data_IF_721031260578
#
_entry.id   IF_721031260578
#
_cell.length_a   1.000
_cell.length_b   1.000
_cell.length_c   1.000
_cell.angle_alpha   90.00
_cell.angle_beta   90.00
_cell.angle_gamma   90.00
#
_symmetry.space_group_name_H-M   'P 1'
#
loop_
_entity.id
_entity.type
_entity.pdbx_description
1 polymer ?
#
# COMPACT_ATOMS: atom_id res chain seq x y z
N UNK A 1 -41.44 57.68 -47.09
CA UNK A 1 -42.43 57.29 -46.66
C UNK A 1 -42.62 56.93 -45.15
N UNK A 2 -42.51 56.87 -44.22
CA UNK A 2 -42.63 56.36 -42.85
C UNK A 2 -43.57 54.64 -42.74
N UNK A 3 -43.30 53.87 -41.72
CA UNK A 3 -43.67 53.25 -40.74
C UNK A 3 -42.76 52.52 -39.96
N UNK A 4 -42.52 53.32 -38.42
CA UNK A 4 -42.12 52.31 -36.89
C UNK A 4 -43.10 51.58 -36.83
N UNK A 5 -42.65 50.11 -36.75
CA UNK A 5 -43.00 48.99 -35.91
C UNK A 5 -42.46 48.62 -34.50
N UNK A 6 -42.38 49.11 -33.51
CA UNK A 6 -41.70 48.50 -31.97
C UNK A 6 -42.76 47.27 -32.20
N UNK A 7 -41.21 46.07 -31.54
CA UNK A 7 -41.88 44.83 -30.95
C UNK A 7 -40.89 44.68 -30.02
N UNK A 8 -42.09 44.23 -28.83
CA UNK A 8 -41.47 44.20 -27.24
C UNK A 8 -40.58 42.93 -27.38
N UNK A 9 -39.55 42.92 -26.71
CA UNK A 9 -38.31 42.24 -26.43
C UNK A 9 -38.99 41.71 -24.97
N UNK A 10 -39.33 40.56 -25.14
CA UNK A 10 -39.65 39.64 -23.57
C UNK A 10 -38.18 39.59 -23.48
N UNK A 11 -37.65 39.49 -22.44
CA UNK A 11 -36.55 39.36 -21.51
C UNK A 11 -37.08 38.02 -20.68
N UNK A 12 -36.88 36.99 -21.75
CA UNK A 12 -36.53 35.23 -20.53
C UNK A 12 -35.78 35.05 -19.29
N UNK A 13 -35.94 35.47 -18.29
CA UNK A 13 -35.09 34.86 -16.97
C UNK A 13 -35.34 33.17 -17.17
N UNK A 14 -34.04 32.84 -17.69
CA UNK A 14 -33.53 31.53 -17.39
C UNK A 14 -33.18 31.44 -15.65
N UNK A 15 -34.03 30.66 -15.10
CA UNK A 15 -33.52 30.28 -13.86
C UNK A 15 -32.79 28.93 -13.80
N UNK A 16 -30.91 29.38 -13.86
CA UNK A 16 -30.53 28.24 -13.65
C UNK A 16 -30.43 27.54 -12.43
N UNK A 17 -31.34 26.62 -12.42
CA UNK A 17 -31.64 25.06 -11.24
C UNK A 17 -30.27 24.52 -11.76
N UNK A 18 -29.12 24.65 -10.48
CA UNK A 18 -28.19 23.78 -10.09
C UNK A 18 -28.89 22.83 -9.29
N UNK A 19 -28.69 21.92 -10.29
CA UNK A 19 -28.94 20.41 -10.17
C UNK A 19 -27.67 19.91 -9.35
N UNK A 20 -27.29 19.58 -8.03
CA UNK A 20 -26.12 19.00 -7.36
C UNK A 20 -26.19 17.69 -7.90
N UNK A 21 -25.45 17.20 -8.36
CA UNK A 21 -24.87 16.15 -8.87
C UNK A 21 -25.26 15.27 -7.92
N UNK A 22 -25.51 14.33 -7.12
CA UNK A 22 -25.16 13.60 -6.10
C UNK A 22 -23.86 13.38 -6.10
N UNK A 23 -23.13 13.67 -5.27
CA UNK A 23 -21.39 13.15 -4.53
C UNK A 23 -21.85 11.64 -4.98
N UNK A 24 -21.11 10.94 -5.69
CA UNK A 24 -20.92 9.12 -5.80
C UNK A 24 -20.35 9.00 -4.31
N UNK A 25 -21.66 8.31 -3.96
CA UNK A 25 -21.09 7.39 -2.69
C UNK A 25 -19.82 6.33 -3.11
N UNK A 26 -19.16 7.05 -2.14
CA UNK A 26 -17.25 6.46 -2.40
C UNK A 26 -18.16 5.12 -2.08
N UNK A 27 -16.93 4.15 -2.11
CA UNK A 27 -17.51 2.59 -1.86
C UNK A 27 -17.55 2.53 -0.02
N UNK A 28 -18.68 1.91 0.07
CA UNK A 28 -19.21 2.34 1.49
C UNK A 28 -18.05 0.83 2.32
N UNK A 29 -17.38 1.65 2.93
CA UNK A 29 -16.19 1.14 3.46
C UNK A 29 -17.05 0.55 4.68
N UNK A 30 -16.74 -0.67 4.97
CA UNK A 30 -17.58 -1.39 6.47
C UNK A 30 -17.18 -0.42 7.61
N UNK A 31 -18.29 -1.06 8.43
CA UNK A 31 -18.70 -0.91 9.75
C UNK A 31 -17.94 -1.07 10.43
N UNK A 32 -17.34 -1.80 10.60
CA UNK A 32 -15.71 -2.63 11.48
C UNK A 32 -14.60 -2.49 9.85
N UNK A 33 -13.74 -1.82 10.44
CA UNK A 33 -12.60 -2.02 9.97
C UNK A 33 -12.03 -3.64 9.39
N UNK A 34 -11.43 -3.85 8.41
CA UNK A 34 -11.41 -4.81 7.50
C UNK A 34 -10.43 -6.10 8.76
N UNK A 35 -9.79 -5.66 9.64
CA UNK A 35 -9.55 -6.62 10.79
C UNK A 35 -10.17 -7.14 11.61
N UNK A 36 -11.35 -6.83 11.86
CA UNK A 36 -12.57 -7.25 12.65
C UNK A 36 -13.55 -8.14 11.79
N UNK A 37 -13.33 -9.25 11.39
CA UNK A 37 -13.95 -9.95 10.66
C UNK A 37 -13.99 -11.08 11.26
N UNK A 38 -14.57 -12.27 10.70
CA UNK A 38 -14.72 -13.70 11.26
C UNK A 38 -13.32 -13.72 11.41
N UNK A 39 -13.52 -14.98 11.92
CA UNK A 39 -12.11 -15.99 12.52
C UNK A 39 -10.85 -14.74 13.31
N UNK A 40 -10.83 -13.39 13.54
CA UNK A 40 -10.07 -12.66 13.93
C UNK A 40 -9.48 -12.96 15.36
N UNK A 41 -8.57 -12.85 15.45
CA UNK A 41 -7.78 -12.93 16.99
C UNK A 41 -7.56 -11.28 17.41
N UNK A 42 -7.80 -11.36 18.97
CA UNK A 42 -8.03 -10.22 19.39
C UNK A 42 -6.97 -10.26 20.53
N UNK A 43 -5.94 -9.16 20.84
CA UNK A 43 -5.28 -9.02 21.99
C UNK A 43 -5.80 -9.47 23.48
N UNK A 44 -5.34 -10.27 23.85
CA UNK A 44 -5.31 -10.81 25.33
C UNK A 44 -5.19 -9.94 26.29
N UNK A 45 -5.21 -9.77 27.50
CA UNK A 45 -4.70 -8.86 28.85
C UNK A 45 -4.46 -8.08 28.47
N UNK A 46 -5.48 -6.86 27.44
CA UNK A 46 -4.72 -5.57 27.46
C UNK A 46 -6.38 -4.77 26.74
N UNK A 47 -6.91 -3.77 27.26
CA UNK A 47 -7.49 -3.00 26.38
C UNK A 47 -7.90 -3.47 25.38
N UNK A 48 -8.88 -4.21 24.37
CA UNK A 48 -9.02 -4.15 23.39
C UNK A 48 -9.87 -2.78 22.33
N UNK A 49 -8.89 -2.10 21.77
CA UNK A 49 -9.44 -1.50 21.00
C UNK A 49 -10.17 -1.50 19.25
N UNK A 50 -11.45 -1.04 19.28
CA UNK A 50 -11.89 -2.08 17.83
C UNK A 50 -12.50 -0.30 17.20
N UNK A 51 -12.20 -0.63 15.93
CA UNK A 51 -12.26 0.71 15.00
C UNK A 51 -13.46 0.49 13.94
N UNK A 52 -14.03 1.96 12.80
CA UNK A 52 -14.49 1.75 11.78
C UNK A 52 -14.51 2.36 11.02
N UNK A 53 -15.71 2.92 10.53
CA UNK A 53 -16.10 4.14 9.74
C UNK A 53 -17.76 3.77 9.05
N UNK A 54 -18.18 5.20 9.83
CA UNK A 54 -19.82 5.44 9.96
C UNK A 54 -19.87 6.92 9.32
N UNK A 55 -21.01 7.30 8.93
CA UNK A 55 -21.27 9.05 8.57
C UNK A 55 -21.17 9.94 9.85
N UNK A 56 -20.47 10.68 9.29
CA UNK A 56 -19.77 11.76 10.36
C UNK A 56 -20.47 12.06 11.53
N UNK A 57 -20.29 12.15 12.55
CA UNK A 57 -21.52 12.52 14.09
C UNK A 57 -22.22 11.51 13.98
N UNK A 58 -22.29 10.47 13.35
CA UNK A 58 -22.85 9.38 14.00
C UNK A 58 -23.03 8.59 15.15
N UNK A 59 -23.87 7.77 15.60
CA UNK A 59 -23.83 7.43 16.82
C UNK A 59 -23.65 6.15 16.57
N UNK A 60 -22.36 5.54 17.43
CA UNK A 60 -22.00 3.80 17.07
C UNK A 60 -22.13 3.19 18.73
N UNK A 61 -22.97 2.11 18.43
CA UNK A 61 -22.43 1.07 19.39
C UNK A 61 -22.13 -0.15 18.93
N UNK A 62 -21.12 -0.57 19.65
CA UNK A 62 -20.57 -1.76 19.71
C UNK A 62 -20.38 -2.85 20.65
N UNK A 63 -20.81 -4.15 20.26
CA UNK A 63 -20.66 -5.08 21.29
C UNK A 63 -19.83 -6.35 21.30
N UNK A 64 -19.43 -6.66 22.63
CA UNK A 64 -18.38 -7.85 22.27
C UNK A 64 -17.59 -8.61 23.55
N UNK A 65 -17.65 -9.75 23.50
CA UNK A 65 -18.26 -10.78 25.02
C UNK A 65 -18.97 -9.88 26.07
N UNK A 66 -19.90 -9.76 25.89
CA UNK A 66 -21.43 -9.50 26.66
C UNK A 66 -21.08 -7.75 27.17
N UNK A 67 -20.36 -6.97 26.65
CA UNK A 67 -20.65 -5.52 27.04
C UNK A 67 -20.48 -4.72 26.04
N UNK A 68 -21.25 -3.65 26.07
CA UNK A 68 -21.61 -2.94 24.92
C UNK A 68 -20.89 -1.47 25.33
N UNK A 69 -20.17 -0.88 24.42
CA UNK A 69 -19.32 0.54 24.38
C UNK A 69 -20.08 1.32 22.95
N UNK A 70 -20.83 2.48 23.32
CA UNK A 70 -21.51 3.25 22.76
C UNK A 70 -20.02 4.41 22.47
N UNK A 71 -20.01 4.96 21.30
CA UNK A 71 -19.41 6.02 20.68
C UNK A 71 -19.94 6.85 19.57
N UNK A 72 -18.99 7.74 18.93
CA UNK A 72 -19.30 8.69 18.21
C UNK A 72 -18.39 8.84 16.48
N UNK A 73 -18.67 8.64 15.39
CA UNK A 73 -17.94 8.77 14.47
C UNK A 73 -17.50 10.47 14.11
N UNK A 74 -16.37 10.71 14.48
CA UNK A 74 -15.50 12.04 13.91
C UNK A 74 -15.88 12.53 13.10
N UNK A 75 -15.51 13.80 12.32
CA UNK A 75 -16.23 14.53 11.03
C UNK A 75 -15.07 13.67 9.73
N UNK A 76 -14.36 12.86 10.38
CA UNK A 76 -13.57 12.10 8.92
C UNK A 76 -14.48 10.73 9.08
N UNK A 77 -15.46 10.55 10.27
CA UNK A 77 -16.28 10.05 10.03
C UNK A 77 -15.64 8.10 11.02
N UNK A 78 -14.50 8.29 11.05
CA UNK A 78 -13.69 7.17 11.92
C UNK A 78 -14.27 7.11 13.55
N UNK A 79 -14.47 5.95 13.70
CA UNK A 79 -15.18 6.15 15.27
C UNK A 79 -13.94 5.06 15.97
N UNK A 80 -14.46 4.59 17.47
CA UNK A 80 -13.58 3.52 17.92
C UNK A 80 -14.02 3.53 19.44
N UNK A 81 -14.11 2.05 20.02
CA UNK A 81 -14.84 1.70 21.01
C UNK A 81 -13.49 0.86 21.49
N UNK A 82 -13.66 1.23 22.95
CA UNK A 82 -12.48 0.24 24.17
C UNK A 82 -13.37 -0.26 24.66
N UNK A 83 -12.47 -1.77 24.71
CA UNK A 83 -13.50 -2.56 25.94
C UNK A 83 -12.27 -3.55 26.76
N UNK A 84 -12.63 -3.48 27.85
CA UNK A 84 -11.55 -3.33 28.74
C UNK A 84 -10.64 -5.20 28.73
N UNK A 85 -9.46 -5.45 29.39
CA UNK A 85 -9.01 -6.56 28.89
C UNK A 85 -9.19 -7.81 29.27
N UNK A 86 -9.39 -8.86 28.32
CA UNK A 86 -10.13 -9.80 28.27
C UNK A 86 -9.25 -11.13 28.45
N UNK A 87 -9.53 -11.77 29.39
CA UNK A 87 -8.58 -13.29 29.37
C UNK A 87 -8.58 -14.36 27.81
N UNK A 88 -7.71 -14.83 27.85
CA UNK A 88 -7.41 -15.77 26.48
C UNK A 88 -8.88 -16.60 26.35
N UNK A 89 -9.43 -16.77 25.20
CA UNK A 89 -10.75 -17.58 25.27
C UNK A 89 -11.38 -17.10 24.00
N UNK A 90 -12.86 -17.65 23.54
CA UNK A 90 -13.49 -17.52 22.42
C UNK A 90 -14.52 -19.01 22.84
N UNK A 91 -14.97 -19.14 21.34
CA UNK A 91 -15.49 -17.99 20.06
C UNK A 91 -16.05 -16.71 20.63
N UNK A 92 -16.13 -15.45 20.29
CA UNK A 92 -16.44 -14.83 20.46
C UNK A 92 -17.88 -14.18 19.40
N UNK A 93 -18.64 -13.24 19.31
CA UNK A 93 -18.97 -12.23 18.43
C UNK A 93 -18.64 -10.96 18.60
N UNK A 94 -18.39 -10.42 17.76
CA UNK A 94 -18.18 -8.51 17.58
C UNK A 94 -19.43 -8.10 17.03
N UNK A 95 -20.20 -7.12 17.11
CA UNK A 95 -21.10 -6.89 16.34
C UNK A 95 -21.39 -5.02 16.98
N UNK A 96 -20.94 -4.44 15.57
CA UNK A 96 -21.36 -2.96 15.41
C UNK A 96 -22.80 -2.70 14.79
N UNK A 97 -23.03 -1.44 15.45
CA UNK A 97 -24.16 -1.12 14.67
C UNK A 97 -24.06 0.53 15.12
N UNK A 98 -24.93 1.37 13.34
CA UNK A 98 -24.99 2.49 13.65
C UNK A 98 -25.97 3.08 12.86
N UNK A 99 -27.48 3.69 13.31
CA UNK A 99 -28.63 3.65 12.57
C UNK A 99 -29.21 2.19 12.41
N UNK A 100 -29.35 2.19 11.03
CA UNK A 100 -29.83 1.22 10.19
C UNK A 100 -28.62 -0.30 10.02
N UNK A 101 -27.39 0.71 9.57
CA UNK A 101 -26.31 -0.40 9.67
C UNK A 101 -25.90 -1.10 10.73
N UNK A 102 -26.01 -2.90 10.96
CA UNK A 102 -24.85 -3.58 11.31
C UNK A 102 -24.27 -4.60 10.64
N UNK A 103 -22.99 -4.60 11.63
CA UNK A 103 -22.15 -5.72 11.23
C UNK A 103 -21.53 -6.68 12.11
N UNK A 104 -21.35 -8.08 11.65
CA UNK A 104 -21.12 -8.65 13.04
C UNK A 104 -19.82 -9.53 12.52
N UNK A 105 -19.34 -9.55 13.21
CA UNK A 105 -17.76 -10.76 12.93
C UNK A 105 -17.96 -11.70 14.12
N UNK A 106 -17.74 -13.08 13.78
CA UNK A 106 -18.29 -14.36 14.24
C UNK A 106 -16.86 -15.03 14.21
N UNK A 107 -16.87 -15.80 15.37
CA UNK A 107 -15.47 -17.02 15.85
C UNK A 107 -14.34 -16.53 16.09
N UNK A 108 -14.47 -15.20 16.73
CA UNK A 108 -13.40 -14.26 17.32
C UNK A 108 -13.26 -15.42 18.05
N UNK A 109 -11.74 -15.17 18.39
CA UNK A 109 -10.90 -15.71 20.01
C UNK A 109 -10.02 -14.49 19.97
N UNK A 110 -9.98 -14.69 21.74
CA UNK A 110 -9.19 -13.77 22.49
C UNK A 110 -7.53 -14.30 23.02
N UNK A 111 -6.24 -13.89 22.04
CA UNK A 111 -5.01 -14.75 22.24
C UNK A 111 -4.08 -13.92 21.97
N UNK A 112 -2.70 -14.40 21.90
CA UNK A 112 -1.49 -13.21 21.24
C UNK A 112 -1.72 -13.22 20.18
N UNK A 113 -1.33 -11.74 19.53
CA UNK A 113 -1.17 -11.70 18.28
C UNK A 113 -0.25 -11.34 17.62
N UNK A 114 0.45 -11.85 16.58
CA UNK A 114 1.98 -11.23 16.48
C UNK A 114 2.13 -10.64 14.83
N UNK A 115 2.64 -9.92 14.38
CA UNK A 115 2.79 -9.02 13.55
C UNK A 115 4.25 -9.38 13.04
N UNK A 116 3.83 -10.29 11.75
CA UNK A 116 4.96 -10.70 11.19
C UNK A 116 5.52 -9.65 9.88
N UNK A 117 6.19 -8.89 10.40
CA UNK A 117 6.47 -8.13 9.47
C UNK A 117 8.07 -8.02 8.75
N UNK A 118 8.69 -7.14 7.55
CA UNK A 118 9.78 -7.72 7.23
C UNK A 118 9.75 -7.67 5.75
N UNK A 119 10.66 -8.14 4.98
CA UNK A 119 11.34 -8.41 3.33
C UNK A 119 11.21 -10.22 3.24
N UNK A 120 12.06 -10.54 2.33
CA UNK A 120 11.81 -11.71 1.56
C UNK A 120 12.22 -12.78 2.05
N UNK A 121 12.95 -12.83 3.57
CA UNK A 121 13.02 -14.01 4.10
C UNK A 121 11.59 -13.81 5.58
N UNK A 122 11.05 -12.89 5.62
CA UNK A 122 10.09 -12.66 6.16
C UNK A 122 8.45 -13.67 5.62
N UNK A 123 8.42 -13.28 4.29
CA UNK A 123 7.60 -13.46 3.33
C UNK A 123 7.91 -14.51 2.40
N UNK A 124 8.57 -15.55 3.15
CA UNK A 124 9.13 -16.88 2.12
C UNK A 124 7.79 -17.76 3.04
N UNK A 125 6.90 -18.36 2.28
CA UNK A 125 5.79 -19.07 1.66
C UNK A 125 6.47 -20.39 2.35
N UNK A 126 5.20 -20.79 2.92
CA UNK A 126 5.64 -22.41 3.78
C UNK A 126 5.89 -23.52 2.71
N UNK A 127 5.19 -23.33 1.33
CA UNK A 127 5.36 -24.31 0.23
C UNK A 127 7.13 -24.28 -0.25
N UNK A 128 7.51 -23.19 -0.33
CA UNK A 128 8.87 -22.91 -0.51
C UNK A 128 10.03 -23.31 1.31
N UNK A 129 9.52 -23.95 1.71
CA UNK A 129 9.97 -23.88 2.70
C UNK A 129 11.03 -25.96 2.90
N UNK A 130 11.42 -25.99 3.55
CA UNK A 130 12.17 -27.29 3.57
C UNK A 130 10.78 -28.67 4.49
N UNK A 131 10.95 -29.54 3.63
CA UNK A 131 9.76 -30.36 3.85
C UNK A 131 8.18 -29.95 4.02
N UNK A 132 8.17 -28.76 2.87
CA UNK A 132 6.84 -28.38 2.53
C UNK A 132 5.49 -28.64 2.36
N UNK A 133 5.82 -30.49 2.15
CA UNK A 133 4.26 -31.39 1.83
C UNK A 133 4.18 -31.60 3.05
N UNK A 134 4.34 -32.13 4.13
CA UNK A 134 4.88 -32.72 5.26
C UNK A 134 4.00 -32.07 6.01
N UNK A 135 4.72 -30.49 6.38
CA UNK A 135 4.09 -29.42 7.09
C UNK A 135 2.89 -28.50 6.50
N UNK A 136 2.64 -28.56 5.39
CA UNK A 136 1.21 -28.21 4.95
C UNK A 136 0.41 -29.40 5.19
N UNK A 137 0.36 -30.77 4.78
CA UNK A 137 -0.39 -31.59 5.05
C UNK A 137 -0.70 -32.20 6.63
N UNK A 138 0.30 -31.55 7.60
CA UNK A 138 -0.16 -31.51 8.96
C UNK A 138 -0.48 -30.47 9.44
N UNK A 139 -1.14 -29.18 9.13
CA UNK A 139 -1.47 -28.25 9.36
C UNK A 139 -2.54 -27.87 9.49
N UNK A 140 -3.45 -28.69 10.71
CA UNK A 140 -4.30 -28.30 11.02
C UNK A 140 -5.03 -27.95 12.21
N UNK A 141 -4.29 -26.63 12.75
CA UNK A 141 -4.20 -25.92 13.72
C UNK A 141 -5.50 -24.72 14.24
N UNK A 142 -6.30 -25.72 14.55
CA UNK A 142 -7.81 -24.36 14.83
C UNK A 142 -7.45 -23.10 15.29
N UNK A 143 -6.54 -22.93 16.05
CA UNK A 143 -6.24 -21.99 17.04
C UNK A 143 -5.30 -21.05 16.76
N UNK A 144 -5.15 -21.45 15.70
CA UNK A 144 -3.74 -20.20 15.16
C UNK A 144 -4.53 -19.60 13.72
N UNK A 145 -4.78 -18.67 13.78
CA UNK A 145 -5.35 -18.07 12.39
C UNK A 145 -4.32 -16.92 11.98
N UNK A 146 -4.95 -16.52 10.68
CA UNK A 146 -3.67 -16.10 9.86
C UNK A 146 -4.42 -14.97 8.68
N UNK A 147 -3.49 -13.93 8.96
CA UNK A 147 -3.98 -12.59 7.87
C UNK A 147 -2.87 -12.20 7.46
N UNK A 148 -3.25 -12.22 6.13
CA UNK A 148 -2.34 -11.55 5.47
C UNK A 148 -2.46 -10.21 4.71
N UNK A 149 -2.02 -9.17 5.29
CA UNK A 149 -1.72 -7.63 4.87
C UNK A 149 -1.38 -7.65 2.97
N UNK A 150 -2.71 -7.17 2.16
CA UNK A 150 -2.24 -7.01 0.95
C UNK A 150 -0.94 -5.79 0.74
N UNK A 151 -0.38 -6.61 -0.42
CA UNK A 151 0.89 -5.63 -0.73
C UNK A 151 0.11 -4.61 -1.22
N UNK A 152 0.49 -3.00 -0.84
CA UNK A 152 0.02 -1.62 -1.13
C UNK A 152 1.41 -0.71 -0.86
N UNK A 153 1.15 0.00 -2.30
CA UNK A 153 2.23 0.66 -2.13
C UNK A 153 1.62 2.28 -1.87
N UNK A 154 1.37 2.95 -0.80
CA UNK A 154 0.89 4.49 -0.28
C UNK A 154 1.59 5.87 0.07
N UNK A 155 1.49 6.56 -0.64
CA UNK A 155 2.26 7.84 0.09
C UNK A 155 1.95 8.19 1.28
N UNK A 156 0.78 8.03 1.65
CA UNK A 156 0.65 8.13 3.21
C UNK A 156 -0.46 6.83 3.51
N UNK A 157 0.18 6.25 4.75
CA UNK A 157 -0.88 5.57 5.56
C UNK A 157 -2.35 5.31 5.22
N UNK A 158 -2.68 4.14 4.30
CA UNK A 158 -4.02 4.18 3.92
C UNK A 158 -4.72 3.62 5.40
N UNK A 159 -6.32 4.63 5.35
CA UNK A 159 -6.98 3.71 6.30
C UNK A 159 -7.42 2.33 6.18
N UNK A 160 -7.62 1.81 5.11
CA UNK A 160 -8.24 0.52 5.03
C UNK A 160 -7.17 -0.41 4.01
N UNK A 161 -7.28 -1.46 4.05
CA UNK A 161 -6.44 -2.39 3.43
C UNK A 161 -7.32 -2.30 1.13
N UNK A 162 -6.21 -2.80 0.71
CA UNK A 162 -6.67 -2.60 -0.73
C UNK A 162 -6.93 -4.35 -0.97
N UNK A 163 -7.92 -4.02 -1.70
CA UNK A 163 -9.11 -5.13 -2.07
C UNK A 163 -9.74 -5.77 -0.34
N UNK A 164 -10.27 -7.43 0.29
CA UNK A 164 -11.01 -7.63 0.92
C UNK A 164 -10.24 -8.77 1.27
N UNK A 165 -9.08 -8.43 1.81
CA UNK A 165 -8.22 -9.50 2.92
C UNK A 165 -9.38 -10.08 4.17
N UNK A 166 -8.69 -11.41 4.47
CA UNK A 166 -9.81 -12.11 5.36
C UNK A 166 -8.82 -12.89 6.11
N UNK A 167 -9.15 -13.17 7.96
CA UNK A 167 -8.49 -14.48 8.77
C UNK A 167 -9.14 -15.58 8.12
N UNK A 168 -8.46 -16.37 8.21
CA UNK A 168 -8.00 -17.78 7.96
C UNK A 168 -8.20 -18.65 9.25
N UNK A 169 -8.10 -19.56 9.50
CA UNK A 169 -7.65 -21.01 10.14
C UNK A 169 -6.11 -21.56 9.58
N UNK A 170 -5.40 -21.89 9.85
CA UNK A 170 -4.75 -22.56 9.78
C UNK A 170 -4.87 -23.93 9.28
N UNK A 171 -5.03 -24.03 8.36
CA UNK A 171 -5.52 -25.41 7.29
C UNK A 171 -4.11 -25.60 6.16
N UNK A 172 -4.04 -27.05 5.91
CA UNK A 172 -3.32 -26.76 4.50
C UNK A 172 -3.82 -26.08 3.26
N UNK A 173 -4.60 -25.50 3.05
CA UNK A 173 -4.52 -24.35 2.17
C UNK A 173 -3.96 -23.19 2.39
N UNK A 174 -4.60 -22.46 3.43
CA UNK A 174 -4.24 -21.28 3.87
C UNK A 174 -2.81 -21.04 4.40
N UNK A 175 -2.42 -22.20 5.21
CA UNK A 175 -1.05 -22.31 5.42
C UNK A 175 0.18 -22.39 4.37
N UNK A 176 0.11 -22.87 3.05
CA UNK A 176 0.71 -23.44 1.97
C UNK A 176 1.58 -21.76 1.39
N UNK A 177 0.37 -20.71 1.03
CA UNK A 177 0.97 -19.31 0.75
C UNK A 177 2.08 -18.42 1.80
N UNK A 178 1.18 -18.89 3.15
CA UNK A 178 1.32 -18.06 4.38
C UNK A 178 3.07 -18.33 4.27
N UNK A 179 3.67 -16.72 4.96
CA UNK A 179 4.94 -17.33 5.80
C UNK A 179 5.62 -18.34 6.55
N UNK A 180 6.49 -18.86 6.39
CA UNK A 180 7.14 -20.42 6.94
C UNK A 180 7.51 -19.40 7.97
N UNK A 181 8.38 -18.57 8.02
CA UNK A 181 9.06 -18.17 9.49
C UNK A 181 7.68 -18.13 10.73
N UNK A 182 6.99 -17.09 10.41
CA UNK A 182 5.80 -16.59 10.65
C UNK A 182 4.96 -17.86 11.55
N UNK A 183 4.48 -18.88 10.33
CA UNK A 183 4.07 -20.09 10.77
C UNK A 183 4.76 -21.00 11.79
N UNK A 184 5.78 -21.25 11.84
CA UNK A 184 6.98 -21.98 12.27
C UNK A 184 7.43 -21.67 13.67
N UNK A 185 7.14 -20.07 13.47
CA UNK A 185 7.04 -19.75 15.05
C UNK A 185 6.00 -19.93 16.02
N UNK A 186 5.00 -19.82 15.36
CA UNK A 186 3.53 -19.99 16.31
C UNK A 186 3.14 -21.15 16.67
N UNK A 187 3.29 -21.89 15.46
CA UNK A 187 3.19 -23.66 15.44
C UNK A 187 4.18 -24.19 16.48
N UNK A 188 5.58 -23.64 16.97
CA UNK A 188 6.30 -24.24 18.00
C UNK A 188 6.02 -23.60 19.28
N UNK A 189 5.37 -22.44 19.69
CA UNK A 189 5.53 -21.36 20.39
C UNK A 189 3.83 -22.36 21.14
N UNK A 190 2.38 -22.21 20.29
CA UNK A 190 2.17 -22.87 21.21
C UNK A 190 1.74 -24.26 21.73
N UNK A 191 2.94 -25.12 21.27
CA UNK A 191 3.19 -26.38 22.19
C UNK A 191 3.71 -26.37 23.82
N UNK A 192 3.86 -24.68 23.96
CA UNK A 192 3.86 -24.51 25.47
C UNK A 192 2.88 -22.95 25.64
N UNK A 193 2.56 -22.53 24.84
CA UNK A 193 1.84 -21.49 25.22
C UNK A 193 0.36 -21.80 24.46
N UNK A 194 -0.42 -22.46 25.42
CA UNK A 194 -1.74 -23.36 24.69
C UNK A 194 -2.95 -22.08 24.47
N UNK A 195 -2.53 -20.84 24.42
CA UNK A 195 -3.45 -19.90 24.00
C UNK A 195 -4.07 -19.55 22.57
N UNK A 196 -4.88 -19.38 22.19
CA UNK A 196 -5.33 -18.83 20.61
C UNK A 196 -4.02 -17.67 19.50
N UNK A 197 -3.42 -18.42 19.27
CA UNK A 197 -2.47 -17.16 18.04
C UNK A 197 -2.99 -16.66 16.65
N UNK A 198 -3.05 -15.10 16.60
CA UNK A 198 -3.33 -14.83 15.58
C UNK A 198 -1.91 -14.27 15.06
N UNK A 199 -1.90 -14.56 13.75
CA UNK A 199 -0.95 -14.05 13.06
C UNK A 199 -0.80 -12.99 11.45
N UNK A 200 -0.17 -11.76 11.66
CA UNK A 200 -0.77 -10.81 10.66
C UNK A 200 0.70 -11.14 10.02
N UNK A 201 0.93 -11.54 8.68
CA UNK A 201 1.73 -11.27 7.76
C UNK A 201 1.76 -10.15 7.05
N UNK A 202 2.54 -9.26 7.48
CA UNK A 202 2.69 -7.75 6.44
C UNK A 202 4.58 -7.89 6.04
N UNK A 203 4.56 -8.66 5.24
CA UNK A 203 6.25 -8.86 4.77
C UNK A 203 6.05 -8.67 3.34
N UNK A 204 7.24 -8.39 2.32
CA UNK A 204 7.31 -7.49 1.00
C UNK A 204 8.96 -7.63 0.51
N UNK A 205 9.33 -9.01 -0.17
CA UNK A 205 10.41 -9.21 -0.63
C UNK A 205 11.14 -7.65 -1.84
N UNK A 206 12.29 -7.55 -1.14
CA UNK A 206 13.01 -6.49 -1.42
C UNK A 206 12.63 -4.96 -1.27
N UNK A 207 12.17 -5.07 -0.49
CA UNK A 207 11.63 -4.14 0.79
C UNK A 207 12.88 -3.08 1.54
N UNK A 208 13.11 -2.00 1.18
CA UNK A 208 14.25 -1.46 2.25
C UNK A 208 13.57 -1.18 4.01
N UNK A 209 14.19 -1.12 4.64
CA UNK A 209 13.84 -0.79 6.37
C UNK A 209 13.34 0.93 6.11
N UNK A 210 13.45 2.00 5.33
CA UNK A 210 13.01 2.91 5.57
C UNK A 210 11.59 2.98 5.45
N UNK A 211 11.03 1.57 4.37
CA UNK A 211 9.48 1.62 4.15
C UNK A 211 8.86 0.96 5.08
N UNK A 212 9.18 0.35 6.33
CA UNK A 212 9.03 0.05 7.14
C UNK A 212 9.02 0.92 8.73
N UNK A 213 9.14 2.63 8.51
CA UNK A 213 9.65 3.22 9.37
C UNK A 213 8.67 4.68 9.04
N UNK A 214 8.19 5.69 10.51
CA UNK A 214 7.19 6.34 9.95
C UNK A 214 8.00 7.32 9.61
N UNK A 215 7.50 8.43 9.38
CA UNK A 215 8.24 9.19 8.36
C UNK A 215 8.60 10.44 9.36
N UNK A 216 8.17 10.37 10.62
CA UNK A 216 8.79 11.34 11.81
C UNK A 216 10.30 10.79 12.48
N UNK A 217 9.90 9.01 12.48
CA UNK A 217 11.50 8.39 13.13
C UNK A 217 12.66 8.65 12.01
N UNK A 218 12.39 8.58 10.57
CA UNK A 218 12.78 8.85 9.47
C UNK A 218 13.43 10.40 9.45
N UNK A 219 12.80 11.48 9.83
CA UNK A 219 13.16 12.73 10.19
C UNK A 219 14.38 12.87 10.72
N UNK A 220 13.56 12.71 12.10
CA UNK A 220 14.62 12.60 13.23
C UNK A 220 15.47 11.44 13.50
N UNK A 221 15.92 10.93 12.25
CA UNK A 221 17.15 10.28 12.29
C UNK A 221 18.12 10.75 11.13
N UNK A 222 17.71 11.96 10.30
CA UNK A 222 18.19 12.98 9.34
C UNK A 222 18.99 12.30 8.08
N UNK A 223 18.77 13.00 6.95
CA UNK A 223 19.26 12.61 5.50
C UNK A 223 18.62 12.30 4.74
N UNK A 224 17.22 12.20 4.90
CA UNK A 224 15.88 12.02 3.94
C UNK A 224 14.96 12.99 3.83
N UNK A 225 15.26 14.01 4.23
CA UNK A 225 13.84 15.46 4.55
C UNK A 225 13.77 15.46 2.90
N UNK A 226 14.49 15.69 1.96
CA UNK A 226 14.59 16.06 0.45
C UNK A 226 13.67 15.33 0.14
N UNK A 227 13.89 13.35 0.50
CA UNK A 227 12.76 12.33 -0.75
C UNK A 227 11.54 12.55 0.44
N UNK A 228 11.38 12.93 1.73
CA UNK A 228 10.55 12.66 2.88
C UNK A 228 9.10 13.99 1.65
N UNK A 229 9.94 14.98 1.69
CA UNK A 229 9.42 15.93 1.08
C UNK A 229 8.69 15.91 -0.40
N UNK A 230 9.36 15.29 -1.25
CA UNK A 230 9.07 14.76 -2.45
C UNK A 230 8.09 13.87 -2.23
N UNK A 231 7.86 12.94 -1.71
CA UNK A 231 7.30 12.18 -1.21
C UNK A 231 5.45 12.65 -0.98
N UNK A 232 6.15 13.54 -0.14
CA UNK A 232 4.47 13.89 0.45
C UNK A 232 3.96 14.96 -0.61
N UNK A 233 4.82 15.77 -1.53
CA UNK A 233 4.12 16.46 -2.35
C UNK A 233 3.49 15.57 -3.64
N UNK A 234 4.08 14.10 -3.59
CA UNK A 234 3.40 13.30 -4.92
C UNK A 234 1.91 12.94 -4.57
N UNK A 235 1.32 13.17 -2.69
CA UNK A 235 -0.02 13.37 -3.09
C UNK A 235 -0.98 14.22 -3.14
N UNK A 236 -0.51 15.42 -4.02
CA UNK A 236 -0.72 16.71 -4.44
C UNK A 236 -0.43 16.99 -5.88
N UNK A 237 0.39 16.62 -6.14
CA UNK A 237 0.88 17.13 -7.53
C UNK A 237 1.94 16.03 -7.89
N UNK A 238 1.73 14.93 -8.51
CA UNK A 238 2.58 13.68 -9.01
C UNK A 238 3.41 13.99 -10.02
N UNK A 239 3.07 15.23 -11.02
CA UNK A 239 3.88 15.73 -12.00
C UNK A 239 5.03 16.15 -11.72
N UNK A 240 5.01 17.70 -10.54
CA UNK A 240 6.07 18.01 -10.21
C UNK A 240 6.70 17.54 -8.99
N UNK A 241 6.18 16.86 -8.46
CA UNK A 241 6.93 15.31 -7.45
C UNK A 241 7.44 14.42 -8.41
N UNK A 242 7.23 13.96 -9.19
CA UNK A 242 8.27 13.26 -10.07
C UNK A 242 9.35 14.29 -10.91
N UNK A 243 9.13 16.07 -11.27
CA UNK A 243 10.05 16.19 -11.68
C UNK A 243 11.15 17.28 -10.43
N UNK A 244 10.44 17.34 -9.33
CA UNK A 244 11.71 17.10 -8.41
C UNK A 244 12.34 15.73 -7.89
N UNK A 245 11.71 14.78 -8.40
CA UNK A 245 12.67 13.91 -7.83
C UNK A 245 13.91 13.50 -8.84
N UNK A 246 13.06 13.86 -10.42
CA UNK A 246 14.74 13.93 -11.16
C UNK A 246 15.74 14.90 -11.09
N UNK A 247 15.28 16.36 -10.53
CA UNK A 247 16.49 16.92 -10.17
C UNK A 247 17.21 16.41 -9.27
N UNK A 248 16.39 16.00 -8.14
CA UNK A 248 17.42 15.44 -6.91
C UNK A 248 17.99 14.15 -7.17
N UNK A 249 17.70 13.49 -8.88
CA UNK A 249 18.85 12.32 -9.45
C UNK A 249 19.97 13.30 -10.14
N UNK A 250 20.09 14.53 -10.68
CA UNK A 250 20.71 15.07 -11.21
C UNK A 250 21.16 15.87 -10.16
N UNK A 251 20.55 16.30 -9.08
CA UNK A 251 21.74 16.98 -8.26
C UNK A 251 23.07 15.70 -7.49
N UNK A 252 22.28 14.89 -7.44
CA UNK A 252 23.23 13.45 -6.86
C UNK A 252 24.45 13.12 -7.66
N UNK A 253 24.05 12.92 -9.22
CA UNK A 253 24.63 12.72 -10.18
C UNK A 253 25.52 13.63 -10.28
N UNK A 254 25.69 15.20 -9.93
CA UNK A 254 26.50 15.84 -10.47
C UNK A 254 27.49 15.90 -9.54
N UNK A 255 27.23 15.89 -8.17
CA UNK A 255 28.18 15.71 -6.75
C UNK A 255 29.05 14.48 -6.51
N UNK A 256 28.25 13.68 -6.66
CA UNK A 256 28.80 12.48 -6.60
C UNK A 256 30.07 11.81 -6.75
N UNK A 257 31.34 11.54 -5.72
CA UNK A 257 32.42 11.34 -6.09
C UNK A 257 32.67 11.11 -7.59
N UNK A 258 33.64 11.51 -8.07
CA UNK A 258 34.31 11.27 -9.47
C UNK A 258 33.01 12.09 -10.60
N UNK A 259 32.41 12.41 -9.98
CA UNK A 259 31.74 13.12 -11.19
C UNK A 259 32.61 14.14 -12.31
N UNK A 260 32.46 13.83 -13.15
CA UNK A 260 32.80 14.94 -14.07
C UNK A 260 32.34 16.06 -14.61
N UNK A 261 32.97 17.45 -14.73
CA UNK A 261 32.21 18.36 -15.18
C UNK A 261 31.18 18.58 -16.62
N UNK A 262 30.18 19.10 -16.97
CA UNK A 262 29.14 18.87 -17.40
C UNK A 262 28.70 17.20 -18.00
N UNK A 263 28.96 16.21 -17.17
CA UNK A 263 28.37 15.26 -17.30
C UNK A 263 26.77 14.89 -16.91
N UNK A 264 26.22 14.84 -17.73
CA UNK A 264 24.55 15.16 -18.06
C UNK A 264 23.80 14.21 -18.92
N UNK A 265 24.00 13.12 -18.47
CA UNK A 265 23.58 11.83 -19.15
C UNK A 265 21.93 11.89 -19.41
N UNK A 266 21.04 12.78 -18.99
CA UNK A 266 19.66 13.12 -19.27
C UNK A 266 19.48 14.09 -20.52
N UNK A 267 20.69 14.85 -20.91
CA UNK A 267 20.17 15.80 -21.94
C UNK A 267 19.96 15.04 -23.35
N UNK A 268 19.29 16.38 -23.91
CA UNK A 268 18.94 16.38 -25.19
C UNK A 268 19.92 15.52 -26.92
N UNK A 269 21.16 16.50 -25.66
CA UNK A 269 22.54 17.29 -26.77
C UNK A 269 23.28 15.85 -26.04
N UNK A 270 23.13 15.30 -25.66
CA UNK A 270 24.83 14.18 -24.57
C UNK A 270 25.45 13.62 -26.00
N UNK A 271 26.55 13.57 -26.05
CA UNK A 271 27.25 12.71 -27.08
C UNK A 271 27.55 11.63 -26.58
N UNK A 272 26.53 10.34 -27.38
CA UNK A 272 26.63 8.97 -26.84
C UNK A 272 27.48 8.22 -27.69
N UNK A 273 28.06 8.83 -28.81
CA UNK A 273 29.13 7.72 -29.56
C UNK A 273 29.98 6.73 -29.20
N UNK A 274 30.08 7.44 -27.84
CA UNK A 274 31.11 6.37 -27.19
C UNK A 274 30.30 5.36 -26.17
N UNK A 275 28.98 5.42 -26.50
CA UNK A 275 28.46 4.56 -25.69
C UNK A 275 28.18 3.05 -26.09
N UNK A 276 28.07 1.96 -25.38
CA UNK A 276 27.77 0.67 -25.34
C UNK A 276 26.16 0.77 -26.36
N UNK A 277 26.27 -0.59 -27.20
CA UNK A 277 25.07 -1.09 -27.19
C UNK A 277 24.40 -1.98 -26.34
N UNK A 278 23.42 -1.86 -26.01
CA UNK A 278 22.84 -2.98 -25.41
C UNK A 278 22.21 -4.24 -25.52
N UNK A 279 22.20 -5.11 -24.87
CA UNK A 279 21.45 -6.67 -25.72
C UNK A 279 20.22 -6.55 -26.04
N UNK A 280 19.67 -6.91 -27.40
CA UNK A 280 17.58 -7.06 -27.43
C UNK A 280 17.00 -7.18 -27.21
N UNK A 281 17.64 -8.13 -25.88
CA UNK A 281 16.72 -8.48 -24.54
C UNK A 281 17.30 -8.14 -23.15
N UNK A 282 17.03 -6.84 -22.70
CA UNK A 282 17.71 -6.70 -21.23
C UNK A 282 17.21 -7.26 -20.20
N UNK A 283 18.16 -7.57 -19.29
CA UNK A 283 18.07 -8.04 -17.88
C UNK A 283 18.98 -8.29 -17.55
N UNK A 284 19.53 -8.71 -16.45
CA UNK A 284 20.86 -8.38 -15.42
C UNK A 284 22.04 -8.02 -16.11
N UNK A 285 22.47 -6.79 -16.08
CA UNK A 285 23.48 -6.58 -16.72
C UNK A 285 24.70 -6.97 -16.04
N UNK A 286 24.42 -7.68 -15.05
CA UNK A 286 26.07 -8.84 -15.17
C UNK A 286 26.10 -9.99 -16.17
N UNK A 287 24.91 -10.12 -16.67
CA UNK A 287 24.70 -11.69 -17.78
C UNK A 287 25.06 -10.98 -19.15
N UNK A 288 25.13 -9.57 -19.15
CA UNK A 288 25.92 -8.79 -20.74
C UNK A 288 26.90 -9.45 -21.33
N UNK A 289 27.85 -10.21 -20.56
CA UNK A 289 29.06 -10.59 -21.18
C UNK A 289 30.03 -9.78 -21.37
N UNK A 290 29.96 -8.20 -20.64
CA UNK A 290 30.14 -7.10 -20.45
C UNK A 290 31.49 -6.85 -19.24
N UNK A 291 33.04 -7.27 -19.05
CA UNK A 291 33.44 -7.40 -18.11
C UNK A 291 33.36 -6.19 -16.96
N UNK A 292 32.71 -4.84 -17.76
CA UNK A 292 32.47 -3.52 -16.47
C UNK A 292 31.48 -4.11 -15.86
N UNK A 293 30.70 -4.89 -16.51
CA UNK A 293 29.08 -4.83 -15.80
C UNK A 293 28.98 -6.07 -14.82
N UNK A 294 30.37 -6.73 -14.98
CA UNK A 294 29.95 -8.18 -14.51
C UNK A 294 29.72 -8.22 -12.90
N UNK A 295 30.46 -7.28 -11.93
CA UNK A 295 30.64 -7.15 -10.08
C UNK A 295 30.17 -5.67 -10.16
N UNK A 296 29.62 -4.78 -10.80
CA UNK A 296 29.07 -3.41 -10.72
C UNK A 296 28.12 -3.31 -10.01
N UNK A 297 28.31 -2.28 -8.85
CA UNK A 297 26.86 -1.70 -8.28
C UNK A 297 26.71 -0.46 -8.57
N UNK A 298 25.85 0.07 -9.40
CA UNK A 298 25.89 1.53 -9.46
C UNK A 298 24.43 1.90 -10.31
N UNK A 299 24.80 2.58 -11.09
CA UNK A 299 23.45 3.49 -12.03
C UNK A 299 23.90 3.33 -13.19
N UNK A 300 23.07 2.75 -14.11
CA UNK A 300 23.54 2.56 -15.58
C UNK A 300 22.70 3.42 -16.39
N UNK A 301 23.15 4.28 -17.43
CA UNK A 301 21.99 5.23 -18.35
C UNK A 301 22.10 4.17 -19.51
N UNK A 302 20.51 3.98 -19.91
CA UNK A 302 19.99 4.04 -20.84
C UNK A 302 19.58 4.81 -21.65
N UNK A 303 19.87 5.24 -23.09
CA UNK A 303 19.54 5.68 -24.45
C UNK A 303 18.52 5.36 -25.35
N UNK A 304 17.81 5.56 -26.04
CA UNK A 304 17.12 5.16 -27.30
C UNK A 304 16.12 6.16 -27.72
N UNK A 305 15.89 6.53 -28.90
CA UNK A 305 15.50 7.22 -29.75
C UNK A 305 14.48 6.79 -30.47
N UNK A 306 12.91 7.57 -29.83
CA UNK A 306 11.22 6.49 -30.89
C UNK A 306 11.46 8.16 -31.58
N UNK A 307 11.32 7.46 -33.33
CA UNK A 307 10.51 8.90 -33.97
C UNK A 307 8.86 8.26 -34.31
N UNK A 308 8.20 9.23 -33.73
CA UNK A 308 6.68 8.82 -33.70
C UNK A 308 6.01 10.07 -35.16
N UNK A 309 5.01 9.45 -35.60
CA UNK A 309 4.69 9.75 -36.72
C UNK A 309 3.87 10.97 -35.92
N UNK A 310 3.36 11.86 -36.84
CA UNK A 310 2.54 12.82 -36.40
C UNK A 310 1.19 12.67 -36.24
N UNK A 311 0.22 11.78 -36.70
CA UNK A 311 -0.41 10.79 -35.93
C UNK A 311 -0.67 10.12 -34.70
N UNK A 312 0.27 9.74 -34.33
CA UNK A 312 1.23 9.18 -33.16
C UNK A 312 1.24 9.98 -32.20
N UNK A 313 1.88 10.93 -32.47
CA UNK A 313 2.22 12.19 -31.26
C UNK A 313 0.99 12.91 -30.76
N UNK A 314 0.35 13.20 -32.07
CA UNK A 314 -1.86 13.39 -31.66
C UNK A 314 -2.31 12.70 -30.34
N UNK A 315 -2.01 12.00 -30.90
CA UNK A 315 -2.87 11.00 -29.58
C UNK A 315 -2.24 10.46 -28.45
N UNK A 316 -0.34 10.94 -27.88
CA UNK A 316 -0.14 10.36 -26.82
C UNK A 316 0.13 9.26 -26.71
N UNK A 317 1.27 8.91 -25.54
CA UNK A 317 1.82 7.91 -25.80
C UNK A 317 1.89 7.58 -24.25
N UNK A 318 1.74 6.54 -23.47
CA UNK A 318 2.20 5.66 -22.41
C UNK A 318 3.87 5.06 -22.92
N UNK A 319 4.71 5.39 -22.24
CA UNK A 319 6.16 4.51 -21.99
C UNK A 319 5.97 3.33 -20.95
N UNK A 320 5.74 1.82 -21.31
CA UNK A 320 5.80 0.97 -20.68
C UNK A 320 7.20 0.72 -20.53
N UNK A 321 8.02 0.73 -19.10
CA UNK A 321 9.21 0.18 -18.84
C UNK A 321 9.23 -1.05 -18.73
N UNK A 322 10.22 -1.78 -18.94
CA UNK A 322 10.19 -3.63 -17.69
C UNK A 322 10.54 -3.24 -16.01
N UNK A 323 10.70 -4.59 -15.28
CA UNK A 323 10.98 -4.01 -13.98
C UNK A 323 12.53 -3.42 -14.11
N UNK A 324 12.60 -2.06 -13.19
CA UNK A 324 13.76 -2.00 -13.26
C UNK A 324 13.96 -2.44 -11.60
N UNK A 325 15.60 -2.97 -11.50
CA UNK A 325 15.48 -3.47 -10.34
C UNK A 325 16.04 -2.33 -9.15
N UNK A 326 15.58 -1.87 -8.19
CA UNK A 326 15.39 -0.66 -7.59
C UNK A 326 14.81 0.57 -7.40
N UNK A 327 15.19 1.33 -8.42
CA UNK A 327 14.84 2.32 -8.25
C UNK A 327 15.25 2.56 -10.16
N UNK A 328 14.05 3.69 -11.12
CA UNK A 328 14.53 4.31 -12.18
C UNK A 328 14.26 5.63 -12.28
N UNK A 329 14.93 6.46 -12.76
CA UNK A 329 14.32 7.76 -13.49
C UNK A 329 14.45 8.02 -15.11
N UNK A 330 13.56 8.42 -15.65
CA UNK A 330 13.23 8.41 -16.98
C UNK A 330 13.17 9.73 -17.55
N UNK A 331 14.00 10.61 -18.52
CA UNK A 331 14.04 11.77 -19.17
C UNK A 331 13.43 11.78 -20.27
N UNK A 332 12.57 12.01 -21.10
CA UNK A 332 11.68 12.15 -22.23
C UNK A 332 12.42 13.90 -22.75
N UNK A 333 13.16 13.70 -23.58
CA UNK A 333 13.89 15.17 -24.57
C UNK A 333 14.36 15.74 -23.62
N UNK A 334 14.83 15.28 -22.11
CA UNK A 334 15.94 16.17 -21.38
C UNK A 334 15.00 16.37 -20.42
N UNK A 335 13.71 16.13 -19.83
CA UNK A 335 12.84 16.69 -18.80
C UNK A 335 12.00 15.39 -18.53
#
# INVERSE_FOLDING_TARGET
MNRFGWSARAAALMVLAWLAAPVAAGETTGLLHPLFQDHAVLQRDRPITVWGQASPGQAVSATFAGQAVATQADRAGRWQAMFPAIAAGGPYTLEATAGTRRETARDLLVGDVWLCAGQSNMELPVWRSLNAASEIASATLQRIRLFSVPKDAAVQAPESFKGDPGWTRATPDSVRGFSAACFYFARELQRTVTVPMGLIQAAWGGSRIETWTSTDALRGQGGMDEALDILARSARDPLEARAAWGRHWQHWWETREGALPGDAPWRADTDDRAWSHAPATLGAWERWNEPALADYNGMVWYRTQVVLSAEQAARGATLELASADEVDVTWVNGV
#
